data_IF_921749124792
#
_entry.id   IF_921749124792
#
_cell.length_a   1.000
_cell.length_b   1.000
_cell.length_c   1.000
_cell.angle_alpha   90.00
_cell.angle_beta   90.00
_cell.angle_gamma   90.00
#
_symmetry.space_group_name_H-M   'P 1'
#
loop_
_entity.id
_entity.type
_entity.pdbx_description
1 polymer ?
#
# COMPACT_ATOMS: atom_id res chain seq x y z
N UNK A 1 16.43 3.92 -29.68
CA UNK A 1 15.74 3.86 -30.68
C UNK A 1 14.23 4.99 -30.34
N UNK A 2 12.79 4.72 -30.88
CA UNK A 2 11.85 5.59 -30.94
C UNK A 2 10.34 4.98 -31.02
N UNK A 3 9.76 5.82 -30.60
CA UNK A 3 8.53 5.10 -30.73
C UNK A 3 7.76 5.59 -31.92
N UNK A 4 7.40 4.33 -32.60
CA UNK A 4 6.33 4.74 -34.30
C UNK A 4 4.98 4.25 -33.88
N UNK A 5 4.26 5.27 -34.77
CA UNK A 5 3.05 5.03 -34.65
C UNK A 5 2.91 5.01 -36.06
N UNK A 6 1.25 4.53 -36.39
CA UNK A 6 0.36 4.79 -37.67
C UNK A 6 0.46 6.21 -38.51
N UNK A 7 1.21 7.20 -37.92
CA UNK A 7 1.40 8.64 -38.37
C UNK A 7 2.79 9.12 -38.18
N UNK A 8 3.37 8.62 -36.98
CA UNK A 8 4.67 9.20 -36.38
C UNK A 8 5.18 8.73 -35.99
N UNK A 9 6.83 9.24 -35.92
CA UNK A 9 7.92 8.40 -35.41
C UNK A 9 8.62 9.31 -34.32
N UNK A 10 8.70 9.09 -33.11
CA UNK A 10 9.03 10.11 -31.74
C UNK A 10 10.37 9.65 -31.32
N UNK A 11 11.65 10.49 -31.52
CA UNK A 11 12.89 10.33 -31.10
C UNK A 11 12.63 10.82 -29.61
N UNK A 12 13.24 10.90 -28.77
CA UNK A 12 13.95 10.87 -27.08
C UNK A 12 15.06 9.96 -26.98
N UNK A 13 15.76 10.93 -25.86
CA UNK A 13 16.85 9.93 -24.87
C UNK A 13 16.45 9.09 -24.22
N UNK A 14 15.11 9.63 -23.10
CA UNK A 14 14.14 8.35 -22.56
C UNK A 14 12.98 8.67 -23.07
N UNK A 15 11.91 7.71 -22.58
CA UNK A 15 10.91 7.46 -23.06
C UNK A 15 10.47 6.83 -20.98
N UNK A 16 9.00 7.86 -20.99
CA UNK A 16 9.18 7.22 -19.51
C UNK A 16 7.43 6.56 -19.79
N UNK A 17 7.46 5.47 -19.57
CA UNK A 17 6.01 4.71 -19.87
C UNK A 17 5.11 4.65 -18.30
N UNK A 18 4.17 5.49 -18.69
CA UNK A 18 3.16 5.64 -17.54
C UNK A 18 1.65 5.33 -18.06
N UNK A 19 1.73 3.78 -18.95
CA UNK A 19 0.52 3.33 -19.47
C UNK A 19 0.03 2.48 -18.83
N UNK A 20 -0.14 2.71 -17.62
CA UNK A 20 -1.15 1.52 -17.10
C UNK A 20 -0.18 0.34 -16.51
N UNK A 21 -1.38 -0.79 -16.26
CA UNK A 21 -0.93 -2.48 -16.38
C UNK A 21 -0.59 -2.78 -17.54
N UNK A 22 -0.79 -2.27 -18.37
CA UNK A 22 -0.61 -2.54 -20.12
C UNK A 22 0.71 -2.50 -20.41
N UNK A 23 1.72 -1.92 -19.36
CA UNK A 23 3.04 -1.43 -19.68
C UNK A 23 3.33 -1.33 -20.96
N UNK A 24 3.08 -0.50 -21.59
CA UNK A 24 2.77 -0.70 -23.33
C UNK A 24 4.33 -0.39 -23.93
N UNK A 25 4.60 0.35 -23.55
CA UNK A 25 6.25 0.69 -24.05
C UNK A 25 7.22 -0.18 -23.58
N UNK A 26 7.64 -0.31 -22.40
CA UNK A 26 8.35 -1.32 -21.56
C UNK A 26 8.16 -2.70 -21.97
N UNK A 27 7.15 -3.37 -22.55
CA UNK A 27 7.18 -4.26 -23.26
C UNK A 27 7.25 -4.55 -24.25
N UNK A 28 7.66 -3.32 -25.33
CA UNK A 28 8.02 -3.48 -26.82
C UNK A 28 9.70 -3.55 -26.50
N UNK A 29 10.08 -3.39 -25.23
CA UNK A 29 11.81 -3.33 -25.37
C UNK A 29 12.10 -4.39 -24.39
N UNK A 30 11.45 -5.86 -24.11
CA UNK A 30 11.82 -6.93 -23.59
C UNK A 30 11.76 -6.74 -22.07
N UNK A 31 10.55 -6.25 -21.51
CA UNK A 31 9.69 -6.10 -20.23
C UNK A 31 9.31 -7.52 -20.02
N UNK A 32 9.51 -7.71 -18.63
CA UNK A 32 9.12 -9.14 -18.00
C UNK A 32 8.33 -8.77 -16.95
N UNK A 33 7.03 -9.67 -16.46
CA UNK A 33 6.65 -9.10 -15.51
C UNK A 33 6.74 -10.08 -14.45
N UNK A 34 6.95 -9.77 -12.75
CA UNK A 34 7.19 -10.66 -12.18
C UNK A 34 5.84 -11.12 -10.92
N UNK A 35 4.92 -11.85 -11.16
CA UNK A 35 3.45 -12.01 -10.54
C UNK A 35 4.02 -11.83 -9.00
N UNK A 36 3.03 -11.37 -7.85
CA UNK A 36 3.28 -12.09 -6.58
C UNK A 36 2.09 -12.63 -5.99
N UNK A 37 1.21 -12.98 -7.10
CA UNK A 37 -0.29 -13.95 -6.85
C UNK A 37 -0.11 -15.15 -5.96
N UNK A 38 0.94 -15.41 -5.64
CA UNK A 38 1.49 -16.63 -4.88
C UNK A 38 1.60 -16.39 -3.34
N UNK A 39 1.61 -14.90 -3.31
CA UNK A 39 1.86 -14.31 -1.64
C UNK A 39 0.36 -13.78 -1.61
N UNK A 40 0.42 -12.43 -2.54
CA UNK A 40 -0.78 -11.78 -2.33
C UNK A 40 -2.36 -11.90 -3.54
N UNK A 41 -2.93 -12.60 -3.18
CA UNK A 41 -3.32 -13.32 -4.60
C UNK A 41 -4.63 -12.33 -4.74
N UNK A 42 -5.52 -10.82 -4.32
CA UNK A 42 -6.26 -10.03 -4.66
C UNK A 42 -5.90 -9.20 -6.01
N UNK A 43 -6.34 -10.17 -7.07
CA UNK A 43 -6.61 -9.63 -8.36
C UNK A 43 -7.60 -8.63 -8.70
N UNK A 44 -8.77 -8.11 -8.22
CA UNK A 44 -9.77 -8.04 -8.39
C UNK A 44 -10.01 -7.07 -7.74
N UNK A 45 -11.05 -6.13 -7.97
CA UNK A 45 -11.68 -5.01 -7.12
C UNK A 45 -13.46 -4.79 -7.62
N UNK A 46 -14.37 -4.68 -6.85
CA UNK A 46 -15.60 -3.51 -7.24
C UNK A 46 -15.44 -2.43 -6.68
N UNK A 47 -15.71 -1.47 -7.28
CA UNK A 47 -15.50 -0.11 -6.75
C UNK A 47 -16.62 0.65 -6.71
N UNK A 48 -17.32 1.34 -6.15
CA UNK A 48 -18.83 2.15 -6.34
C UNK A 48 -18.23 3.47 -5.45
N UNK A 49 -19.33 4.31 -5.40
CA UNK A 49 -19.35 5.57 -4.63
C UNK A 49 -20.98 5.64 -3.73
N UNK A 50 -20.61 6.25 -2.71
CA UNK A 50 -21.75 6.33 -1.69
C UNK A 50 -21.78 7.41 -1.21
N UNK A 51 -22.97 8.09 -1.50
CA UNK A 51 -23.29 9.63 -0.92
C UNK A 51 -23.04 9.47 0.56
N UNK A 52 -23.23 10.64 1.18
CA UNK A 52 -23.24 10.90 2.50
C UNK A 52 -24.86 10.73 3.06
N UNK A 53 -25.07 10.14 4.26
CA UNK A 53 -26.40 10.51 5.44
C UNK A 53 -26.67 11.27 5.71
N UNK A 54 -24.92 11.50 6.63
CA UNK A 54 -24.90 12.72 7.26
C UNK A 54 -23.37 12.84 7.01
N UNK A 55 -22.93 13.80 6.02
CA UNK A 55 -21.66 14.21 5.90
C UNK A 55 -20.61 14.67 7.33
N UNK A 56 -21.25 15.03 8.42
CA UNK A 56 -20.38 15.58 9.07
C UNK A 56 -20.20 14.86 10.35
N UNK A 57 -20.87 13.41 10.46
CA UNK A 57 -20.37 12.48 10.97
C UNK A 57 -19.21 11.74 10.38
N UNK A 58 -19.74 11.27 8.95
CA UNK A 58 -19.42 10.54 7.95
C UNK A 58 -17.88 11.18 7.40
N UNK A 59 -17.85 11.93 7.68
CA UNK A 59 -16.38 12.52 6.62
C UNK A 59 -15.57 12.47 7.80
N UNK A 60 -14.72 11.49 7.99
CA UNK A 60 -13.50 11.16 8.83
C UNK A 60 -12.05 11.62 7.72
N UNK A 61 -11.29 11.36 8.94
CA UNK A 61 -9.87 11.62 8.10
C UNK A 61 -8.70 10.78 7.80
N UNK A 62 -9.76 9.56 7.82
CA UNK A 62 -8.84 8.54 7.63
C UNK A 62 -9.78 7.63 6.97
N UNK A 63 -9.15 6.55 5.91
CA UNK A 63 -9.77 5.81 5.48
C UNK A 63 -9.98 4.56 6.21
N UNK A 64 -10.88 4.08 6.21
CA UNK A 64 -11.08 2.10 7.45
C UNK A 64 -11.38 0.93 5.93
N UNK A 65 -10.41 0.30 6.38
CA UNK A 65 -10.18 -1.32 6.18
C UNK A 65 -10.80 -2.23 6.83
N UNK A 66 -12.11 -2.85 6.13
CA UNK A 66 -12.97 -3.80 6.80
C UNK A 66 -12.74 -5.10 6.03
N UNK A 67 -12.14 -6.11 6.62
CA UNK A 67 -11.81 -7.66 6.30
C UNK A 67 -13.35 -8.27 6.09
N UNK A 68 -13.51 -8.89 5.23
CA UNK A 68 -14.89 -9.39 4.89
C UNK A 68 -14.65 -11.20 4.64
N UNK A 69 -15.56 -11.44 3.88
CA UNK A 69 -15.37 -12.66 3.68
C UNK A 69 -14.38 -13.71 3.01
N UNK A 70 -14.10 -12.76 1.68
CA UNK A 70 -12.99 -13.30 0.63
C UNK A 70 -11.93 -12.10 -0.01
N UNK A 71 -12.39 -11.48 1.14
CA UNK A 71 -11.73 -9.99 0.95
C UNK A 71 -11.29 -9.02 1.69
N UNK A 72 -11.03 -7.43 1.49
CA UNK A 72 -11.13 -6.66 2.60
C UNK A 72 -11.95 -5.12 1.84
N UNK A 73 -12.95 -4.56 2.33
CA UNK A 73 -13.67 -3.37 1.86
C UNK A 73 -12.93 -1.58 2.40
N UNK A 74 -12.31 -1.13 1.22
CA UNK A 74 -11.97 0.33 1.97
C UNK A 74 -13.14 0.92 1.65
N UNK A 75 -12.93 2.28 2.65
CA UNK A 75 -13.99 3.30 2.74
C UNK A 75 -13.17 4.59 2.72
N UNK A 76 -13.28 5.45 1.79
CA UNK A 76 -12.84 6.53 2.08
C UNK A 76 -13.22 7.91 1.63
N UNK A 77 -13.40 8.51 3.04
CA UNK A 77 -14.01 10.09 2.72
C UNK A 77 -13.70 10.67 2.20
N UNK A 78 -14.63 11.50 1.51
CA UNK A 78 -13.97 12.65 0.55
C UNK A 78 -14.73 13.67 0.41
N UNK A 79 -14.65 14.79 0.35
CA UNK A 79 -15.77 16.07 0.31
C UNK A 79 -16.77 15.44 -0.07
N UNK A 80 -17.20 14.89 -1.70
CA UNK A 80 -17.89 15.17 -2.37
C UNK A 80 -18.65 13.49 -1.74
N UNK A 81 -17.68 12.91 -1.32
CA UNK A 81 -18.86 11.31 -1.40
C UNK A 81 -17.59 10.85 -0.68
N UNK A 82 -18.31 9.23 -0.01
CA UNK A 82 -17.23 7.79 0.41
C UNK A 82 -17.10 7.60 -1.24
N UNK A 83 -15.34 7.37 -1.23
CA UNK A 83 -15.37 6.23 -2.02
C UNK A 83 -14.86 4.94 -1.46
N UNK A 84 -15.48 3.60 -2.24
CA UNK A 84 -15.74 2.15 -1.65
C UNK A 84 -15.39 1.41 -2.89
N UNK A 85 -15.04 0.90 -1.74
CA UNK A 85 -14.36 -0.72 -3.02
C UNK A 85 -14.20 -1.98 -2.41
N UNK A 86 -14.19 -3.78 -3.15
CA UNK A 86 -14.28 -4.19 -2.60
C UNK A 86 -12.74 -5.30 -2.84
N UNK A 87 -11.75 -5.60 -2.91
CA UNK A 87 -10.47 -6.16 -3.08
C UNK A 87 -10.68 -7.70 -2.59
N UNK A 88 -10.96 -8.56 -3.26
CA UNK A 88 -10.75 -9.68 -3.33
C UNK A 88 -9.66 -10.55 -4.32
N UNK A 89 -9.76 -11.98 -4.65
CA UNK A 89 -9.45 -12.48 -5.07
C UNK A 89 -10.04 -13.72 -6.20
N UNK A 90 -10.10 -14.05 -7.69
CA UNK A 90 -11.11 -14.61 -8.16
C UNK A 90 -10.81 -15.64 -8.28
N UNK A 91 -9.59 -16.23 -7.31
CA UNK A 91 -8.80 -17.57 -7.18
C UNK A 91 -10.01 -18.36 -6.37
N UNK A 92 -10.68 -17.70 -5.27
CA UNK A 92 -12.03 -17.58 -4.30
C UNK A 92 -12.99 -17.48 -4.02
N UNK A 93 -13.37 -16.52 -5.15
CA UNK A 93 -15.02 -16.05 -5.31
C UNK A 93 -14.68 -15.85 -6.71
N UNK A 94 -16.07 -16.22 -7.58
CA UNK A 94 -15.93 -15.16 -8.91
C UNK A 94 -16.74 -14.22 -9.19
N UNK A 95 -16.70 -13.10 -9.88
CA UNK A 95 -17.04 -11.76 -10.15
C UNK A 95 -18.36 -11.18 -9.46
N UNK A 96 -19.43 -12.07 -9.85
CA UNK A 96 -20.58 -12.12 -9.55
C UNK A 96 -21.14 -12.03 -8.26
N UNK A 97 -20.79 -13.16 -7.52
CA UNK A 97 -20.92 -13.67 -6.13
C UNK A 97 -19.82 -12.35 -5.48
N UNK A 98 -19.13 -11.98 -5.45
CA UNK A 98 -18.53 -10.67 -5.18
C UNK A 98 -18.90 -9.91 -4.87
N UNK A 99 -19.71 -9.41 -5.97
CA UNK A 99 -20.25 -8.59 -6.45
C UNK A 99 -21.88 -8.32 -5.29
N UNK A 100 -22.03 -9.82 -5.21
CA UNK A 100 -23.11 -9.72 -4.29
C UNK A 100 -22.65 -9.86 -2.62
N UNK A 101 -21.32 -10.22 -2.61
CA UNK A 101 -21.13 -9.81 -1.71
C UNK A 101 -21.35 -8.19 -0.89
N UNK A 102 -20.33 -8.01 -1.47
CA UNK A 102 -20.27 -6.06 -1.59
C UNK A 102 -21.54 -5.71 -1.58
N UNK A 103 -22.73 -5.50 -2.52
CA UNK A 103 -23.91 -5.31 -1.78
C UNK A 103 -24.77 -5.55 -0.93
N UNK A 104 -24.55 -6.90 -0.34
CA UNK A 104 -25.01 -7.32 0.89
C UNK A 104 -24.24 -6.42 2.32
N UNK A 105 -22.93 -6.14 2.13
CA UNK A 105 -21.92 -5.57 2.82
C UNK A 105 -22.23 -3.66 3.24
N UNK A 106 -22.52 -3.33 2.33
CA UNK A 106 -23.31 -1.80 1.55
C UNK A 106 -24.43 -1.76 2.09
N UNK A 107 -25.47 -2.70 2.19
CA UNK A 107 -27.01 -2.97 2.20
C UNK A 107 -27.18 -2.01 1.26
N UNK A 108 -26.80 -1.74 0.05
CA UNK A 108 -27.27 -1.16 -1.24
C UNK A 108 -27.10 -1.92 -2.41
N UNK A 109 -28.44 -1.80 -3.46
CA UNK A 109 -28.08 -2.57 -4.95
C UNK A 109 -28.07 -1.76 -5.93
N UNK A 110 -28.82 -0.54 -5.13
CA UNK A 110 -28.89 0.61 -6.17
C UNK A 110 -27.99 1.66 -6.76
N UNK A 111 -26.33 1.20 -6.73
CA UNK A 111 -25.28 1.62 -6.65
C UNK A 111 -25.00 1.29 -8.06
N UNK A 112 -24.08 2.19 -9.16
CA UNK A 112 -23.97 1.93 -10.03
C UNK A 112 -22.14 1.12 -9.24
N UNK A 113 -21.79 0.22 -10.18
CA UNK A 113 -20.52 -0.76 -9.52
C UNK A 113 -19.47 -0.97 -10.87
N UNK A 114 -18.08 -0.74 -10.86
CA UNK A 114 -17.48 -0.88 -11.49
C UNK A 114 -16.26 -2.26 -10.72
N UNK A 115 -16.11 -3.13 -11.66
CA UNK A 115 -15.26 -3.97 -11.74
C UNK A 115 -13.91 -3.54 -12.07
N UNK A 116 -12.76 -3.91 -11.57
CA UNK A 116 -11.44 -3.48 -12.00
C UNK A 116 -10.39 -4.93 -11.78
N UNK A 117 -10.05 -4.81 -12.84
CA UNK A 117 -8.64 -6.30 -13.04
C UNK A 117 -7.38 -5.81 -12.37
N UNK A 118 -6.44 -6.24 -11.83
CA UNK A 118 -5.47 -6.10 -11.18
C UNK A 118 -4.36 -6.66 -11.76
N UNK A 119 -3.02 -6.22 -12.04
CA UNK A 119 -2.10 -7.19 -12.13
C UNK A 119 -1.01 -6.95 -11.02
N UNK A 120 -1.02 -7.89 -9.99
CA UNK A 120 -0.51 -7.69 -9.01
C UNK A 120 1.15 -8.26 -8.96
N UNK A 121 2.00 -7.52 -8.71
CA UNK A 121 3.26 -7.54 -9.04
C UNK A 121 4.14 -6.75 -9.44
N UNK A 122 5.31 -6.54 -10.23
CA UNK A 122 6.00 -5.57 -10.65
C UNK A 122 7.12 -6.11 -12.20
N UNK A 123 7.45 -5.45 -12.90
CA UNK A 123 8.59 -5.57 -13.73
C UNK A 123 9.56 -6.14 -12.67
N UNK A 124 10.36 -6.95 -13.25
CA UNK A 124 12.25 -7.23 -13.53
C UNK A 124 12.73 -6.37 -13.40
N UNK A 125 12.56 -5.55 -14.56
CA UNK A 125 13.34 -4.31 -14.50
C UNK A 125 12.23 -3.39 -15.59
N UNK A 126 12.59 -2.55 -14.57
CA UNK A 126 12.04 -0.77 -15.02
C UNK A 126 12.63 -0.19 -15.64
N UNK A 127 13.77 -0.02 -16.05
CA UNK A 127 14.36 0.72 -17.14
C UNK A 127 15.43 -0.31 -17.99
N UNK A 128 14.75 -0.22 -19.51
CA UNK A 128 15.30 -1.02 -19.86
C UNK A 128 15.77 -0.25 -21.25
N UNK A 129 17.03 -0.30 -22.27
CA UNK A 129 17.41 0.74 -22.76
C UNK A 129 16.86 2.32 -22.74
N UNK A 130 16.46 2.88 -23.32
CA UNK A 130 15.46 4.37 -23.20
C UNK A 130 14.42 4.13 -22.91
N UNK A 131 13.64 3.16 -21.93
CA UNK A 131 12.26 3.11 -21.62
C UNK A 131 12.06 3.06 -20.14
N UNK A 132 11.98 3.17 -19.22
CA UNK A 132 11.86 3.68 -17.95
C UNK A 132 10.12 3.08 -17.32
N UNK A 133 9.31 2.63 -17.17
CA UNK A 133 8.44 2.37 -16.59
C UNK A 133 7.95 3.15 -15.03
N UNK A 134 6.82 4.06 -14.74
CA UNK A 134 6.56 4.48 -12.98
C UNK A 134 4.78 4.12 -13.05
N UNK A 135 4.92 4.27 -11.68
CA UNK A 135 3.55 3.63 -11.67
C UNK A 135 3.09 2.75 -11.38
N UNK A 136 1.36 2.45 -12.65
CA UNK A 136 1.04 1.05 -12.83
C UNK A 136 1.69 0.34 -13.78
N UNK A 137 2.45 0.56 -14.69
CA UNK A 137 3.45 0.04 -15.68
C UNK A 137 4.69 -0.45 -14.82
N UNK A 138 5.04 0.22 -13.72
CA UNK A 138 6.32 -0.52 -12.82
C UNK A 138 6.02 -1.52 -12.22
N UNK A 139 4.44 -1.59 -11.73
CA UNK A 139 3.98 -2.80 -10.89
C UNK A 139 3.04 -2.48 -10.08
N UNK A 140 2.58 -3.29 -9.53
CA UNK A 140 1.19 -3.09 -8.34
C UNK A 140 1.20 -4.10 -7.30
N UNK A 141 1.07 -3.12 -6.07
CA UNK A 141 0.45 -4.33 -4.74
C UNK A 141 -0.54 -3.28 -4.30
N UNK A 142 -1.79 -4.79 -4.34
CA UNK A 142 -3.14 -4.17 -3.65
C UNK A 142 -2.75 -2.53 -2.43
N UNK A 143 -3.73 -1.62 -2.43
CA UNK A 143 -3.45 -0.29 -1.74
C UNK A 143 -3.75 -0.57 -0.27
N UNK A 144 -3.91 -1.35 0.17
CA UNK A 144 -3.87 -1.89 1.81
C UNK A 144 -3.38 -0.61 2.72
N UNK A 145 -2.56 -0.28 2.52
CA UNK A 145 -1.52 0.45 3.15
C UNK A 145 -1.33 1.95 2.44
N UNK A 146 -2.61 1.96 1.31
CA UNK A 146 -2.32 3.17 0.08
C UNK A 146 -0.50 3.58 -0.12
N UNK A 147 0.14 2.67 -0.14
CA UNK A 147 1.17 2.59 -0.90
C UNK A 147 1.90 2.91 -2.24
N UNK A 148 1.03 3.27 -3.52
CA UNK A 148 1.09 3.20 -4.65
C UNK A 148 1.70 4.46 -4.99
N UNK A 149 0.77 5.73 -4.39
CA UNK A 149 1.52 6.91 -5.09
C UNK A 149 3.14 7.24 -4.24
N UNK A 150 2.73 6.64 -2.98
CA UNK A 150 4.82 7.05 -2.24
C UNK A 150 5.14 6.39 -3.25
N UNK A 151 5.33 5.28 -3.17
CA UNK A 151 6.18 4.09 -4.50
C UNK A 151 6.42 5.31 -5.64
N UNK A 152 5.36 5.58 -6.88
CA UNK A 152 5.27 6.28 -7.45
C UNK A 152 6.44 7.47 -7.38
N UNK A 153 6.20 8.08 -6.17
CA UNK A 153 7.05 9.36 -6.44
C UNK A 153 8.39 9.11 -5.68
N UNK A 154 8.63 8.11 -4.86
CA UNK A 154 10.04 7.44 -4.74
C UNK A 154 10.88 7.08 -6.22
N UNK A 155 9.65 6.36 -6.86
CA UNK A 155 11.16 5.92 -8.21
C UNK A 155 11.03 7.27 -8.67
N UNK A 156 10.17 8.09 -9.14
CA UNK A 156 10.16 9.32 -9.09
C UNK A 156 11.63 9.91 -9.13
N UNK A 157 11.67 10.16 -7.64
CA UNK A 157 13.08 10.87 -7.40
C UNK A 157 14.19 10.03 -7.61
N UNK A 158 14.23 8.96 -7.49
CA UNK A 158 15.16 8.24 -8.07
C UNK A 158 15.49 8.36 -9.28
N UNK A 159 14.77 8.00 -10.32
CA UNK A 159 15.13 8.46 -11.69
C UNK A 159 15.73 9.94 -12.19
N UNK A 160 14.64 10.77 -11.83
CA UNK A 160 15.31 12.18 -11.27
C UNK A 160 16.94 12.60 -11.04
N UNK A 161 17.36 12.09 -9.57
CA UNK A 161 18.85 11.95 -9.16
C UNK A 161 19.63 11.24 -10.35
N UNK A 162 19.11 10.00 -10.86
CA UNK A 162 19.76 9.97 -11.93
C UNK A 162 20.32 10.66 -13.45
N UNK A 163 19.16 10.97 -13.76
CA UNK A 163 19.26 12.31 -14.52
C UNK A 163 20.11 13.29 -14.42
N UNK A 164 20.02 14.11 -12.90
CA UNK A 164 21.17 15.19 -12.98
C UNK A 164 22.41 15.08 -13.57
N UNK A 165 23.13 13.45 -13.25
CA UNK A 165 24.25 13.24 -13.33
C UNK A 165 25.04 13.50 -15.16
N UNK A 166 23.81 14.10 -15.86
CA UNK A 166 24.30 13.61 -17.56
C UNK A 166 23.73 12.35 -18.18
N UNK A 167 24.91 11.89 -18.64
CA UNK A 167 24.50 10.81 -19.66
C UNK A 167 24.26 9.67 -18.50
N UNK A 168 23.22 8.42 -18.76
CA UNK A 168 23.13 7.81 -18.01
C UNK A 168 23.63 6.55 -18.74
N UNK A 169 24.07 5.76 -18.31
CA UNK A 169 24.71 4.79 -18.43
C UNK A 169 24.02 3.69 -17.94
N UNK A 170 24.52 2.09 -18.55
CA UNK A 170 24.11 0.77 -18.04
C UNK A 170 24.02 0.73 -16.74
N UNK A 171 25.00 1.02 -15.45
CA UNK A 171 25.05 1.55 -14.29
C UNK A 171 23.87 2.13 -13.87
N UNK A 172 23.78 3.22 -14.31
CA UNK A 172 22.05 3.84 -14.01
C UNK A 172 20.86 3.25 -14.24
N UNK A 173 20.77 2.51 -14.91
CA UNK A 173 19.57 1.35 -15.46
C UNK A 173 19.31 0.25 -14.42
N UNK A 174 20.52 -0.83 -14.36
CA UNK A 174 21.02 -1.35 -13.27
C UNK A 174 20.60 -1.37 -11.92
N UNK A 175 21.61 0.10 -11.63
CA UNK A 175 21.11 0.49 -9.68
C UNK A 175 19.71 0.81 -9.84
N UNK A 176 19.05 1.60 -10.71
CA UNK A 176 18.09 2.12 -10.40
C UNK A 176 17.02 0.77 -10.57
N UNK A 177 17.18 -0.25 -11.16
CA UNK A 177 16.07 -1.67 -11.32
C UNK A 177 16.44 -2.42 -9.57
N UNK A 178 17.77 -2.40 -9.83
CA UNK A 178 17.66 -3.07 -8.05
C UNK A 178 17.14 -2.68 -6.75
N UNK A 179 17.38 -1.19 -7.17
CA UNK A 179 16.51 -0.45 -5.82
C UNK A 179 14.75 -0.67 -5.89
N UNK A 180 14.49 -0.04 -7.00
CA UNK A 180 12.90 -0.13 -7.25
C UNK A 180 12.80 -1.65 -7.18
N UNK A 181 13.13 -2.31 -7.83
CA UNK A 181 12.99 -4.01 -7.16
C UNK A 181 12.91 -4.28 -5.93
N UNK A 182 13.36 -3.76 -5.22
CA UNK A 182 14.19 -4.12 -3.64
C UNK A 182 12.82 -3.42 -3.02
N UNK A 183 12.46 -2.15 -2.94
CA UNK A 183 11.26 -1.32 -2.86
C UNK A 183 10.05 -1.95 -3.04
N UNK A 184 9.71 -2.86 -4.31
CA UNK A 184 8.37 -3.67 -4.36
C UNK A 184 8.38 -4.66 -3.44
N UNK A 185 9.66 -5.40 -3.34
CA UNK A 185 9.75 -6.70 -2.68
C UNK A 185 9.71 -6.34 -0.95
N UNK A 186 9.85 -5.62 -0.77
CA UNK A 186 9.50 -5.18 1.01
C UNK A 186 8.42 -4.55 0.85
N UNK A 187 7.75 -3.96 0.11
CA UNK A 187 6.21 -3.45 0.00
C UNK A 187 5.28 -4.87 0.01
N UNK A 188 5.73 -5.83 -0.72
CA UNK A 188 5.05 -6.85 -0.85
C UNK A 188 4.63 -7.59 0.39
N UNK A 189 6.58 -7.89 1.28
CA UNK A 189 6.01 -8.47 2.69
C UNK A 189 5.19 -7.65 3.41
N UNK A 190 5.77 -6.03 3.56
CA UNK A 190 4.92 -5.48 4.25
C UNK A 190 3.36 -5.56 4.26
N UNK A 191 2.47 -5.98 3.12
CA UNK A 191 1.60 -5.97 2.83
C UNK A 191 1.11 -7.67 3.10
N UNK A 192 1.72 -8.71 3.17
CA UNK A 192 2.04 -10.20 3.34
C UNK A 192 1.77 -10.12 4.61
N UNK A 193 2.40 -9.27 5.46
CA UNK A 193 2.35 -9.21 7.02
C UNK A 193 0.98 -9.09 7.59
N UNK A 194 0.41 -8.44 6.76
CA UNK A 194 -1.36 -8.24 7.86
C UNK A 194 -2.26 -9.47 7.24
N UNK A 195 -1.80 -10.18 6.56
CA UNK A 195 -2.67 -11.15 6.14
C UNK A 195 -1.85 -12.23 6.83
N UNK A 196 -0.59 -12.98 6.71
CA UNK A 196 0.25 -13.30 7.72
C UNK A 196 -0.15 -13.64 9.35
N UNK A 197 0.07 -12.22 9.80
CA UNK A 197 -0.27 -12.09 11.13
C UNK A 197 -2.16 -12.03 11.79
N UNK A 198 -2.71 -12.13 10.33
CA UNK A 198 -4.06 -12.34 11.03
C UNK A 198 -4.94 -13.24 11.85
N UNK A 199 -5.53 -13.17 12.84
CA UNK A 199 -6.21 -13.77 13.66
C UNK A 199 -7.57 -14.16 12.82
N UNK A 200 -7.73 -13.61 11.65
CA UNK A 200 -8.27 -15.00 10.71
C UNK A 200 -8.74 -16.33 10.48
N UNK A 201 -9.80 -16.66 10.80
CA UNK A 201 -9.46 -18.67 10.17
C UNK A 201 -11.14 -18.81 10.01
N UNK A 202 -12.31 -18.03 9.65
CA UNK A 202 -13.67 -17.82 9.56
C UNK A 202 -14.14 -18.68 8.42
N UNK A 203 -13.09 -18.04 6.99
CA UNK A 203 -12.85 -18.52 5.57
C UNK A 203 -11.97 -19.46 5.04
N UNK A 204 -12.26 -20.60 3.69
CA UNK A 204 -10.98 -20.29 3.28
C UNK A 204 -10.35 -19.93 2.76
N UNK A 205 -10.49 -18.88 2.40
CA UNK A 205 -9.84 -17.50 1.83
C UNK A 205 -8.73 -17.38 2.79
N UNK A 206 -8.97 -16.58 3.87
CA UNK A 206 -8.42 -16.25 5.37
C UNK A 206 -7.26 -17.54 5.87
N UNK A 207 -7.25 -19.04 5.91
CA UNK A 207 -6.78 -19.83 6.29
C UNK A 207 -5.37 -19.85 4.92
N UNK A 208 -6.32 -19.79 3.88
CA UNK A 208 -5.54 -20.03 2.84
C UNK A 208 -4.51 -18.88 2.40
N UNK A 209 -4.55 -17.62 2.56
CA UNK A 209 -3.59 -16.22 2.26
C UNK A 209 -2.98 -16.22 3.31
N UNK A 210 -2.86 -16.64 4.81
CA UNK A 210 -2.47 -16.51 5.76
C UNK A 210 -1.32 -17.60 5.77
N UNK A 211 -1.28 -18.42 5.69
CA UNK A 211 -0.76 -19.81 5.55
C UNK A 211 0.92 -19.37 4.31
N UNK A 212 -0.05 -19.15 2.99
CA UNK A 212 0.84 -18.70 2.20
C UNK A 212 1.69 -17.25 2.82
N UNK A 213 1.23 -16.39 3.26
CA UNK A 213 2.10 -15.26 3.35
C UNK A 213 3.03 -15.50 4.96
N UNK A 214 2.78 -16.69 5.71
CA UNK A 214 3.49 -16.85 6.94
C UNK A 214 4.55 -17.82 6.15
N UNK A 215 4.47 -18.67 5.24
CA UNK A 215 5.24 -19.19 4.67
C UNK A 215 6.69 -18.22 4.24
N UNK A 216 6.30 -17.10 3.29
CA UNK A 216 6.82 -16.17 2.69
C UNK A 216 7.72 -15.45 3.99
N UNK A 217 7.43 -15.13 5.02
CA UNK A 217 7.69 -14.23 6.15
C UNK A 217 8.32 -14.83 7.10
N UNK A 218 8.29 -16.33 6.52
CA UNK A 218 9.15 -17.00 8.05
C UNK A 218 10.74 -16.79 7.91
N UNK A 219 11.33 -16.42 6.96
CA UNK A 219 12.72 -16.12 6.38
C UNK A 219 12.88 -14.63 6.72
N UNK A 220 11.62 -13.49 6.85
CA UNK A 220 12.25 -12.10 6.69
C UNK A 220 11.82 -11.74 7.74
N UNK A 221 10.60 -12.05 8.61
CA UNK A 221 9.92 -11.87 9.88
C UNK A 221 10.25 -10.79 11.20
N UNK A 222 11.44 -11.73 11.73
CA UNK A 222 12.33 -11.28 12.82
C UNK A 222 12.83 -9.96 12.56
N UNK A 223 14.17 -10.40 10.78
CA UNK A 223 14.46 -9.20 10.31
C UNK A 223 13.75 -7.95 9.74
N UNK A 224 12.66 -8.02 9.80
CA UNK A 224 11.83 -6.48 9.07
C UNK A 224 11.52 -5.71 10.48
N UNK A 225 11.46 -6.33 11.34
CA UNK A 225 11.38 -5.66 12.64
C UNK A 225 12.98 -4.65 13.21
N UNK A 226 14.12 -5.54 12.91
CA UNK A 226 15.11 -5.00 12.64
C UNK A 226 15.58 -3.92 11.69
N UNK A 227 15.50 -4.50 10.32
CA UNK A 227 16.06 -3.48 9.11
C UNK A 227 14.79 -2.29 9.36
N UNK A 228 13.99 -2.23 9.87
CA UNK A 228 12.86 -0.89 9.90
C UNK A 228 13.81 0.10 10.35
N UNK A 229 14.90 0.35 10.93
CA UNK A 229 15.53 1.56 11.39
C UNK A 229 16.81 2.04 10.35
N UNK A 230 16.59 1.09 8.88
CA UNK A 230 17.71 1.28 8.18
C UNK A 230 16.76 1.54 6.98
N UNK A 231 15.76 1.36 6.72
CA UNK A 231 14.75 1.55 5.67
C UNK A 231 14.33 2.46 4.77
N UNK A 232 14.64 2.59 3.67
CA UNK A 232 14.01 3.35 2.59
C UNK A 232 12.69 3.90 2.58
N UNK A 233 11.58 2.92 3.13
CA UNK A 233 10.05 3.02 3.03
C UNK A 233 9.66 3.96 4.44
N UNK A 234 10.20 4.18 5.49
CA UNK A 234 9.68 5.57 5.96
C UNK A 234 10.76 5.11 7.79
N UNK A 235 11.10 5.92 8.31
CA UNK A 235 11.64 6.03 9.76
C UNK A 235 10.77 5.99 10.84
N UNK A 236 9.80 6.11 10.44
CA UNK A 236 8.47 5.43 11.65
C UNK A 236 7.64 4.80 11.51
N UNK A 237 8.21 3.19 10.51
CA UNK A 237 8.23 2.20 10.51
C UNK A 237 6.68 1.33 10.51
N UNK A 238 5.82 1.44 9.61
CA UNK A 238 4.90 0.61 9.71
C UNK A 238 5.01 -0.60 9.83
N UNK A 239 5.57 -1.29 10.24
CA UNK A 239 6.14 -2.94 10.71
C UNK A 239 5.51 -2.75 12.15
N UNK A 240 6.50 -2.55 12.88
CA UNK A 240 5.93 -2.12 14.61
C UNK A 240 4.80 -1.99 14.18
N UNK A 241 3.86 -1.17 14.08
CA UNK A 241 2.36 -0.50 14.23
C UNK A 241 1.66 -1.98 13.98
N UNK A 242 2.05 -2.32 12.61
CA UNK A 242 1.26 -3.64 12.21
C UNK A 242 1.55 -5.36 13.20
N UNK A 243 2.71 -5.28 13.31
CA UNK A 243 3.03 -6.56 14.71
C UNK A 243 2.61 -6.56 16.03
N UNK A 244 2.04 -4.87 16.27
CA UNK A 244 1.74 -4.76 17.53
C UNK A 244 0.30 -4.87 17.63
N UNK A 245 -0.54 -4.17 16.19
CA UNK A 245 -1.39 -4.26 16.32
C UNK A 245 -2.09 -5.99 16.35
N UNK A 246 -1.45 -6.76 15.22
CA UNK A 246 -1.67 -8.03 15.34
C UNK A 246 -1.00 -9.37 16.31
N UNK A 247 -0.52 -8.34 17.98
CA UNK A 247 -0.29 -9.43 18.70
C UNK A 247 0.95 -10.51 18.51
N UNK A 248 1.67 -9.80 17.67
CA UNK A 248 2.83 -10.66 17.20
C UNK A 248 4.14 -10.03 18.05
N UNK A 249 4.30 -11.31 18.68
CA UNK A 249 5.79 -11.58 19.08
C UNK A 249 7.02 -12.04 18.74
N UNK A 250 8.34 -11.25 18.39
CA UNK A 250 9.44 -11.95 17.88
C UNK A 250 9.43 -12.78 18.81
N UNK A 251 10.11 -14.13 18.12
CA UNK A 251 10.60 -15.44 18.66
C UNK A 251 11.83 -15.04 19.86
N UNK A 252 12.75 -14.22 19.55
CA UNK A 252 13.23 -13.77 20.75
C UNK A 252 13.25 -12.27 20.73
N UNK A 253 13.06 -11.68 21.86
CA UNK A 253 13.35 -10.31 22.16
C UNK A 253 14.97 -9.89 22.35
N UNK A 254 15.77 -10.75 22.79
CA UNK A 254 16.95 -10.75 23.16
C UNK A 254 17.56 -10.39 21.74
N UNK A 255 17.65 -11.13 20.30
CA UNK A 255 17.99 -10.75 19.01
C UNK A 255 17.88 -9.17 18.43
N UNK A 256 16.58 -8.99 18.97
CA UNK A 256 16.05 -7.33 18.72
C UNK A 256 16.74 -6.46 19.86
N UNK A 257 16.87 -6.53 20.84
CA UNK A 257 17.43 -5.73 21.56
C UNK A 257 18.43 -6.35 22.53
N UNK A 258 19.48 -5.62 21.72
CA UNK A 258 21.07 -6.27 21.71
C UNK A 258 21.43 -6.15 23.36
N UNK A 259 21.19 -7.51 24.05
CA UNK A 259 22.61 -8.40 24.98
C UNK A 259 22.12 -7.60 26.33
N UNK A 260 21.20 -6.65 27.13
CA UNK A 260 21.34 -6.42 28.43
C UNK A 260 19.67 -6.22 29.05
N UNK A 261 19.07 -7.28 29.21
CA UNK A 261 18.01 -7.24 29.71
C UNK A 261 18.33 -6.70 30.91
N UNK A 262 18.47 -6.04 31.37
CA UNK A 262 18.46 -6.05 32.97
C UNK A 262 17.56 -4.75 33.74
N UNK A 263 17.24 -4.75 34.79
CA UNK A 263 16.31 -3.85 35.68
C UNK A 263 16.30 -2.86 35.35
N UNK A 264 16.80 -2.21 34.32
CA UNK A 264 16.99 -0.76 33.85
C UNK A 264 15.83 -0.52 32.46
N UNK A 265 15.88 -1.96 32.21
CA UNK A 265 14.54 -1.81 30.70
C UNK A 265 13.49 -2.10 31.58
N UNK A 266 12.68 -2.88 32.56
CA UNK A 266 11.97 -2.67 33.44
C UNK A 266 11.41 -1.31 34.13
N UNK A 267 12.68 -0.83 34.10
CA UNK A 267 12.43 1.04 34.54
C UNK A 267 12.29 1.90 33.29
N UNK A 268 12.11 1.13 32.26
CA UNK A 268 12.57 2.11 31.40
C UNK A 268 11.19 1.67 30.76
N UNK A 269 10.54 0.24 30.65
CA UNK A 269 8.77 0.24 30.27
C UNK A 269 7.97 0.86 31.01
N UNK A 270 8.12 0.91 32.47
CA UNK A 270 7.22 1.33 33.50
C UNK A 270 7.00 2.82 32.77
N UNK A 271 8.42 3.62 32.98
CA UNK A 271 8.28 4.84 32.58
C UNK A 271 7.89 5.13 31.30
N UNK A 272 8.24 4.61 30.28
CA UNK A 272 7.44 4.93 28.94
C UNK A 272 5.72 4.41 28.68
N UNK A 273 6.00 3.92 29.50
CA UNK A 273 4.00 3.46 30.18
C UNK A 273 3.28 4.68 30.55
N UNK A 274 4.17 5.27 31.85
CA UNK A 274 3.83 5.96 32.14
C UNK A 274 3.55 7.94 31.35
N UNK A 275 4.79 7.94 30.21
CA UNK A 275 5.11 8.71 29.32
C UNK A 275 3.94 8.49 28.45
N UNK A 276 3.50 7.36 27.87
CA UNK A 276 2.52 7.07 26.72
C UNK A 276 0.85 7.22 27.31
N UNK A 277 0.73 7.15 28.41
CA UNK A 277 -0.67 7.09 29.34
C UNK A 277 -1.08 8.83 29.63
N UNK A 278 0.55 9.25 29.78
CA UNK A 278 0.32 11.04 30.28
C UNK A 278 -0.29 11.74 28.73
N UNK A 279 0.82 11.13 27.77
CA UNK A 279 0.70 11.58 26.60
C UNK A 279 -1.23 11.07 25.78
N UNK A 280 -1.06 10.24 25.87
CA UNK A 280 -2.82 10.08 25.67
C UNK A 280 -3.94 10.65 26.32
N UNK A 281 -3.98 10.92 27.77
CA UNK A 281 -4.67 12.23 28.32
C UNK A 281 -4.62 13.92 27.87
N UNK A 282 -3.37 13.86 27.31
CA UNK A 282 -3.02 15.15 26.88
C UNK A 282 -3.83 14.97 25.36
N UNK A 283 -3.35 14.30 24.24
CA UNK A 283 -4.49 14.00 23.67
C UNK A 283 -5.85 14.27 23.40
N UNK A 284 -6.10 12.99 24.19
CA UNK A 284 -7.80 13.26 24.38
C UNK A 284 -8.62 14.31 24.52
N UNK A 285 -7.45 15.30 25.55
CA UNK A 285 -8.07 16.54 25.89
C UNK A 285 -8.10 17.59 24.60
N UNK A 286 -6.62 17.75 24.34
CA UNK A 286 -6.48 18.19 22.66
C UNK A 286 -7.79 18.22 21.56
N UNK A 287 -8.33 16.83 21.59
CA UNK A 287 -9.12 15.68 20.50
C UNK A 287 -10.46 16.86 20.81
N UNK A 288 -11.12 16.84 21.64
CA UNK A 288 -12.13 17.84 22.64
C UNK A 288 -12.15 18.95 22.30
N UNK A 289 -10.98 19.56 21.96
CA UNK A 289 -11.11 21.43 21.41
C UNK A 289 -10.81 21.29 19.89
N UNK A 290 -10.55 20.26 19.40
CA UNK A 290 -10.35 20.37 17.86
C UNK A 290 -11.92 20.24 16.82
N UNK A 291 -11.83 21.07 15.98
CA UNK A 291 -12.56 21.08 15.17
C UNK A 291 -12.65 19.38 14.27
N UNK A 292 -14.22 19.25 13.69
CA UNK A 292 -14.64 18.15 13.02
C UNK A 292 -13.63 18.01 12.30
N UNK A 293 -13.43 16.98 11.04
CA UNK A 293 -13.12 16.97 9.76
C UNK A 293 -13.63 17.69 8.67
N UNK A 294 -15.19 17.62 9.05
CA UNK A 294 -15.67 18.40 8.37
C UNK A 294 -15.70 19.76 8.43
N UNK A 295 -15.95 20.31 9.48
CA UNK A 295 -15.96 21.77 10.12
C UNK A 295 -14.74 22.00 9.34
N UNK A 296 -13.27 21.75 9.47
CA UNK A 296 -12.35 22.48 9.26
C UNK A 296 -12.21 22.31 7.61
N UNK A 297 -12.54 21.43 7.08
CA UNK A 297 -12.58 21.76 5.57
C UNK A 297 -13.56 22.50 5.29
N UNK A 298 -14.50 22.70 5.89
CA UNK A 298 -15.63 23.67 5.48
C UNK A 298 -15.30 24.89 5.44
N UNK A 299 -14.44 25.37 6.29
CA UNK A 299 -13.98 26.77 7.11
C UNK A 299 -13.00 27.33 6.51
N UNK A 300 -11.89 26.30 6.23
CA UNK A 300 -10.65 26.49 5.83
C UNK A 300 -10.45 26.66 3.90
N UNK A 301 -11.04 25.60 3.43
CA UNK A 301 -11.34 25.01 2.14
C UNK A 301 -11.88 25.47 1.24
N UNK A 302 -13.37 24.85 1.66
CA UNK A 302 -14.66 24.82 0.67
C UNK A 302 -15.43 26.51 0.85
N UNK A 303 -15.41 26.81 2.01
CA UNK A 303 -16.22 27.98 2.26
C UNK A 303 -15.40 29.35 2.07
N UNK A 304 -14.17 29.22 1.98
CA UNK A 304 -13.21 30.65 1.75
C UNK A 304 -12.63 30.51 0.27
N UNK A 305 -12.87 29.81 -0.34
CA UNK A 305 -12.88 29.80 -1.99
C UNK A 305 -14.00 30.50 -2.88
N UNK A 306 -14.26 31.63 -2.11
CA UNK A 306 -15.18 32.55 -2.99
C UNK A 306 -14.62 33.63 -2.83
N UNK A 307 -12.95 34.11 -3.12
CA UNK A 307 -12.23 34.92 -3.35
C UNK A 307 -11.82 34.55 -5.20
#
# INVERSE_FOLDING_TARGET
ECIVTDKYSYYADLFIDCTGFKSMLLNKVGGEFMSYNHILPNDSAWATKIPYTNKEKQLEPYTNCTAIENGWVWNIPSWERIGTGYVYSSQYINDEDALQQFKNYLKRSDLEFKNIKMRVGRQKKMWIKNVCSIGLSAGFIEPLESTGLLQTHTFLLKLVSNLQRGDFTQWDRDTHNIICNKIFDEYMHFVAMHYGLSMRDDTWYWKDIREKSLEELENVRDTMLVKDNEHYLNPYSGYHYIATGLNWSPVSLQDVITGEYDTKLQLLDEQTTEILETNKQAWLEKIKQMPSCYQYLKENIHENNNC
#
